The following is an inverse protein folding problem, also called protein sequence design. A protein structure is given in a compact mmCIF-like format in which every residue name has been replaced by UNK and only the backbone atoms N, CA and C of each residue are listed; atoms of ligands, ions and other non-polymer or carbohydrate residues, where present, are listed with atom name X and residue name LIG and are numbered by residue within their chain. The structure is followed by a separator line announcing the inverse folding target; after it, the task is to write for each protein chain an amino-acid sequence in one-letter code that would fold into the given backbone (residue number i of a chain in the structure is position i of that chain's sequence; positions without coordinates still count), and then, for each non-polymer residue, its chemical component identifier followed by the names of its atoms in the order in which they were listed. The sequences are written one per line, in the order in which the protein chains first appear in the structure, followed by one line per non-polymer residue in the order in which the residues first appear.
data_IF_687205692895
#
_entry.id   IF_687205692895
#
_cell.length_a   1.000
_cell.length_b   1.000
_cell.length_c   1.000
_cell.angle_alpha   90.00
_cell.angle_beta   90.00
_cell.angle_gamma   90.00
#
_symmetry.space_group_name_H-M   'P 1'
#
loop_
_entity.id
_entity.type
_entity.pdbx_description
1 polymer ?
#
# COMPACT_ATOMS: atom_id res chain seq x y z
N UNK A 1 -5.81 33.32 -29.65
CA UNK A 1 -6.41 32.44 -29.13
C UNK A 1 -6.59 31.95 -27.59
N UNK A 2 -7.62 32.25 -26.68
CA UNK A 2 -7.32 32.49 -24.95
C UNK A 2 -7.90 30.80 -24.60
N UNK A 3 -7.27 30.34 -23.91
CA UNK A 3 -7.60 28.93 -23.06
C UNK A 3 -8.39 29.97 -21.77
N UNK A 4 -9.02 29.70 -21.63
CA UNK A 4 -10.12 29.92 -20.47
C UNK A 4 -9.87 29.03 -19.48
N UNK A 5 -9.65 27.63 -19.41
CA UNK A 5 -9.69 26.92 -18.62
C UNK A 5 -9.02 25.32 -19.39
N UNK A 6 -8.56 24.12 -18.16
CA UNK A 6 -8.73 23.04 -18.42
C UNK A 6 -8.29 22.32 -17.04
N UNK A 7 -9.96 21.57 -16.72
CA UNK A 7 -10.32 20.94 -15.56
C UNK A 7 -9.44 19.38 -15.69
N UNK A 8 -8.99 18.54 -14.54
CA UNK A 8 -8.68 17.18 -14.18
C UNK A 8 -9.81 16.95 -13.78
N UNK A 9 -10.47 16.20 -14.73
CA UNK A 9 -12.02 15.63 -14.06
C UNK A 9 -11.94 14.44 -13.39
N UNK A 10 -10.91 13.76 -13.53
CA UNK A 10 -10.77 12.11 -12.65
C UNK A 10 -9.28 12.41 -11.90
N UNK A 11 -9.18 11.91 -10.76
CA UNK A 11 -7.77 12.03 -10.21
C UNK A 11 -8.09 10.63 -8.79
N UNK A 12 -6.72 9.81 -8.75
CA UNK A 12 -6.79 8.86 -7.78
C UNK A 12 -6.09 9.28 -6.91
N UNK A 13 -6.66 9.39 -5.14
CA UNK A 13 -6.03 9.65 -4.41
C UNK A 13 -5.02 8.89 -3.94
N UNK A 14 -3.97 10.05 -3.73
CA UNK A 14 -2.53 8.92 -2.67
C UNK A 14 -2.65 9.57 -1.88
N UNK A 15 -2.88 8.85 -0.82
CA UNK A 15 -2.11 9.43 0.99
C UNK A 15 -0.86 9.16 1.33
N UNK A 16 -0.30 10.28 1.89
CA UNK A 16 1.08 10.33 2.59
C UNK A 16 1.01 10.64 3.91
N UNK A 17 1.40 9.66 4.80
CA UNK A 17 1.62 9.80 6.66
C UNK A 17 2.69 9.82 6.57
N UNK A 18 3.18 10.30 7.54
CA UNK A 18 4.45 10.20 8.54
C UNK A 18 4.18 10.00 9.95
N UNK A 19 4.85 8.54 10.26
CA UNK A 19 5.18 7.94 11.32
C UNK A 19 6.59 8.29 12.56
N UNK A 20 6.59 9.03 13.80
CA UNK A 20 6.90 9.93 14.53
C UNK A 20 8.00 8.75 15.26
N UNK A 21 7.43 7.35 15.33
CA UNK A 21 8.19 6.85 16.41
C UNK A 21 8.66 5.80 15.30
N UNK A 22 9.27 5.86 14.00
CA UNK A 22 9.89 4.85 13.20
C UNK A 22 11.02 4.05 13.80
N UNK A 23 11.66 5.04 14.14
CA UNK A 23 12.68 3.99 15.01
C UNK A 23 12.95 2.88 16.08
N UNK A 24 11.95 3.51 17.05
CA UNK A 24 11.53 2.40 17.80
C UNK A 24 10.85 1.21 17.11
N UNK A 25 10.04 1.50 16.11
CA UNK A 25 9.40 0.47 15.23
C UNK A 25 10.34 -0.66 14.59
N UNK A 26 11.15 0.01 13.99
CA UNK A 26 12.18 -0.53 13.23
C UNK A 26 12.87 -1.43 14.02
N UNK A 27 13.48 -0.93 15.49
CA UNK A 27 14.52 -1.69 16.37
C UNK A 27 13.18 -2.96 16.65
N UNK A 28 12.25 -2.83 16.77
CA UNK A 28 11.00 -3.90 17.34
C UNK A 28 10.62 -4.75 16.26
N UNK A 29 10.79 -4.84 14.87
CA UNK A 29 10.42 -5.42 13.88
C UNK A 29 12.00 -6.01 13.87
N UNK A 30 13.10 -5.49 13.75
CA UNK A 30 14.51 -6.53 13.78
C UNK A 30 14.37 -7.39 14.66
N UNK A 31 14.11 -7.09 15.60
CA UNK A 31 14.19 -8.43 17.24
C UNK A 31 13.08 -9.27 16.39
N UNK A 32 11.95 -9.25 16.24
CA UNK A 32 10.77 -10.16 16.04
C UNK A 32 11.24 -11.13 14.42
N UNK A 33 11.64 -10.43 13.35
CA UNK A 33 12.26 -10.87 12.04
C UNK A 33 13.36 -11.83 12.18
N UNK A 34 14.07 -11.49 13.35
CA UNK A 34 15.63 -11.85 13.84
C UNK A 34 15.36 -13.85 13.81
N UNK A 35 14.69 -14.50 14.09
CA UNK A 35 14.18 -15.66 14.13
C UNK A 35 12.73 -16.31 13.84
N UNK A 36 12.22 -15.53 12.75
CA UNK A 36 11.18 -15.74 11.73
C UNK A 36 11.63 -15.98 10.49
N UNK A 37 11.58 -17.85 10.02
CA UNK A 37 12.05 -17.93 8.62
C UNK A 37 11.20 -16.93 7.78
N UNK A 38 11.64 -16.05 6.69
CA UNK A 38 11.24 -15.81 5.34
C UNK A 38 10.91 -16.37 4.58
N UNK A 39 9.63 -16.34 4.33
CA UNK A 39 8.88 -17.01 2.76
C UNK A 39 9.50 -16.06 1.58
N UNK A 40 9.04 -16.53 0.34
CA UNK A 40 9.80 -16.49 -0.84
C UNK A 40 8.58 -15.36 -2.11
N UNK A 41 8.63 -14.33 -2.37
CA UNK A 41 7.77 -14.19 -3.69
C UNK A 41 8.00 -14.85 -4.71
N UNK A 42 6.69 -15.68 -5.53
CA UNK A 42 6.47 -16.33 -6.40
C UNK A 42 7.81 -15.81 -7.28
N UNK A 43 7.69 -14.64 -7.72
CA UNK A 43 7.91 -13.74 -8.97
C UNK A 43 9.64 -13.64 -8.97
N UNK A 44 9.95 -13.48 -7.75
CA UNK A 44 11.29 -12.66 -7.31
C UNK A 44 12.27 -13.49 -5.89
N UNK A 45 12.71 -14.38 -6.13
CA UNK A 45 13.02 -15.24 -4.95
C UNK A 45 13.70 -14.27 -4.01
N UNK A 46 14.18 -13.05 -4.17
CA UNK A 46 15.21 -11.60 -3.40
C UNK A 46 14.30 -11.19 -3.00
N UNK A 47 12.77 -11.17 -3.34
CA UNK A 47 12.22 -10.31 -2.06
C UNK A 47 11.29 -11.43 -1.20
N UNK A 48 11.80 -11.24 0.21
CA UNK A 48 11.88 -11.94 1.42
C UNK A 48 10.47 -11.68 1.72
N UNK A 49 9.51 -12.37 1.97
CA UNK A 49 7.90 -11.68 2.84
C UNK A 49 8.23 -12.46 4.68
N UNK A 50 7.81 -11.79 5.61
CA UNK A 50 7.08 -12.41 6.85
C UNK A 50 5.93 -12.09 7.08
N UNK A 51 5.03 -13.41 7.24
CA UNK A 51 3.63 -12.90 8.12
C UNK A 51 3.11 -12.99 6.74
N UNK A 52 2.86 -13.89 5.38
CA UNK A 52 2.33 -13.52 4.36
C UNK A 52 1.60 -14.85 4.29
N UNK A 53 2.04 -15.73 4.94
CA UNK A 53 1.61 -17.40 4.82
C UNK A 53 0.17 -17.19 4.81
N UNK A 54 -0.33 -18.04 4.40
CA UNK A 54 -1.79 -17.83 4.89
C UNK A 54 -2.44 -18.15 6.33
N UNK A 55 -3.32 -17.35 6.98
CA UNK A 55 -3.62 -17.28 8.52
C UNK A 55 -2.25 -16.53 9.31
N UNK A 56 -1.29 -15.99 8.39
CA UNK A 56 -0.25 -15.55 9.26
C UNK A 56 -0.74 -13.69 9.28
N UNK A 57 -0.59 -12.88 10.44
CA UNK A 57 -0.90 -11.37 10.14
C UNK A 57 0.22 -10.76 11.38
N UNK A 58 0.79 -9.68 10.44
CA UNK A 58 2.31 -9.22 11.56
C UNK A 58 1.38 -8.45 12.67
N UNK A 59 0.24 -7.93 12.71
CA UNK A 59 -0.13 -7.09 13.93
C UNK A 59 -0.57 -7.71 14.89
N UNK A 60 -1.48 -8.49 14.49
CA UNK A 60 -2.21 -10.41 15.10
C UNK A 60 -1.57 -10.31 16.27
N UNK A 61 -0.63 -11.15 15.43
CA UNK A 61 0.60 -12.29 16.57
C UNK A 61 1.44 -11.09 17.08
N UNK A 62 1.62 -10.01 17.03
CA UNK A 62 2.67 -9.19 17.73
C UNK A 62 1.91 -7.91 18.50
N UNK A 63 0.12 -8.41 18.54
CA UNK A 63 -0.62 -7.29 19.45
C UNK A 63 -0.11 -6.96 20.69
N UNK A 64 0.47 -7.79 21.61
CA UNK A 64 1.06 -7.35 23.09
C UNK A 64 2.46 -7.07 23.01
N UNK A 65 2.97 -6.34 21.72
CA UNK A 65 4.17 -5.39 21.52
C UNK A 65 3.63 -3.70 21.91
N UNK A 66 3.99 -3.57 22.93
CA UNK A 66 3.83 -2.17 22.51
C UNK A 66 3.86 -1.24 20.96
N UNK A 67 4.77 -1.19 20.58
CA UNK A 67 5.47 -0.40 19.74
C UNK A 67 4.62 -1.02 18.47
N UNK A 68 4.30 -1.87 18.24
CA UNK A 68 2.98 -2.44 17.43
C UNK A 68 1.82 -2.42 17.76
N UNK A 69 1.23 -2.23 19.19
CA UNK A 69 0.05 -1.78 19.20
C UNK A 69 0.01 -0.44 18.85
N UNK A 70 1.01 0.67 19.08
CA UNK A 70 1.09 1.90 18.63
C UNK A 70 1.05 2.14 17.14
N UNK A 71 1.84 1.64 16.72
CA UNK A 71 2.16 1.49 15.65
C UNK A 71 0.60 0.88 14.49
N UNK A 72 -0.42 -0.15 15.22
CA UNK A 72 -1.74 -0.52 14.70
C UNK A 72 -2.77 0.40 14.88
N UNK A 73 -2.27 1.84 15.79
CA UNK A 73 -3.25 2.70 15.86
C UNK A 73 -3.26 3.39 14.89
N UNK A 74 -1.66 4.00 14.57
CA UNK A 74 -1.19 4.93 13.73
C UNK A 74 -1.81 4.66 12.13
N UNK A 75 -1.81 3.45 12.13
CA UNK A 75 -2.57 2.92 10.66
C UNK A 75 -4.22 3.17 10.86
N UNK A 76 -4.67 3.35 11.65
CA UNK A 76 -6.22 3.14 11.86
C UNK A 76 -6.85 4.60 11.48
N UNK A 77 -5.46 5.40 12.20
CA UNK A 77 -5.74 6.86 12.46
C UNK A 77 -5.94 7.52 10.40
N UNK A 78 -4.77 7.24 10.63
CA UNK A 78 -4.17 7.45 9.01
C UNK A 78 -5.33 7.00 8.07
N UNK A 79 -5.94 5.57 7.97
CA UNK A 79 -6.79 5.29 6.79
C UNK A 79 -8.12 5.73 7.20
N UNK A 80 -8.60 6.17 8.74
CA UNK A 80 -9.66 7.05 9.00
C UNK A 80 -9.88 7.81 8.39
N UNK A 81 -8.26 9.21 8.46
CA UNK A 81 -8.60 9.96 7.44
C UNK A 81 -8.93 10.00 6.24
N UNK A 82 -7.71 9.11 5.08
CA UNK A 82 -8.03 9.01 4.14
C UNK A 82 -9.24 8.64 3.50
N UNK A 83 -10.28 7.88 4.02
CA UNK A 83 -11.34 7.60 3.53
C UNK A 83 -12.49 8.69 3.94
N UNK A 84 -12.41 9.35 4.85
CA UNK A 84 -13.60 10.47 5.51
C UNK A 84 -13.14 11.78 5.28
N UNK A 85 -11.67 12.22 5.37
CA UNK A 85 -11.53 13.29 4.71
C UNK A 85 -10.68 13.36 3.43
N UNK A 86 -10.11 12.20 2.46
CA UNK A 86 -9.60 12.91 1.48
C UNK A 86 -10.66 11.99 0.34
N UNK A 87 -11.53 10.93 0.90
CA UNK A 87 -12.06 10.06 -0.36
C UNK A 87 -13.91 10.55 0.04
N UNK A 88 -13.95 11.09 1.22
CA UNK A 88 -15.47 11.42 1.65
C UNK A 88 -16.40 10.12 1.46
N UNK A 89 -15.85 8.92 2.17
CA UNK A 89 -16.69 7.80 2.02
C UNK A 89 -17.69 7.62 2.81
N UNK A 90 -18.39 7.91 3.18
CA UNK A 90 -19.38 8.55 4.95
C UNK A 90 -20.48 6.52 4.94
N UNK A 91 -20.57 5.97 3.70
CA UNK A 91 -21.73 4.48 3.43
C UNK A 91 -20.56 3.61 4.38
N UNK A 92 -18.88 4.38 4.41
CA UNK A 92 -18.19 2.66 5.15
C UNK A 92 -18.17 2.87 6.60
N UNK A 93 -18.51 1.79 7.22
CA UNK A 93 -18.24 1.55 8.96
C UNK A 93 -16.62 1.83 9.28
N UNK A 94 -16.00 1.49 10.49
CA UNK A 94 -14.83 1.27 10.99
C UNK A 94 -14.20 0.46 9.90
N UNK A 95 -12.78 0.54 9.79
CA UNK A 95 -12.06 -0.68 8.93
C UNK A 95 -11.13 -1.29 9.37
N UNK A 96 -10.80 -2.44 9.14
CA UNK A 96 -10.37 -3.54 9.59
C UNK A 96 -9.04 -3.79 8.65
N UNK A 97 -7.92 -4.18 9.51
CA UNK A 97 -6.84 -4.36 8.25
C UNK A 97 -7.08 -6.01 8.27
N UNK A 98 -7.25 -6.45 6.97
CA UNK A 98 -7.24 -7.79 6.82
C UNK A 98 -6.05 -8.48 6.64
N UNK A 99 -4.95 -8.11 5.85
CA UNK A 99 -3.98 -8.83 5.83
C UNK A 99 -2.51 -7.52 6.38
N UNK A 100 -1.38 -7.98 7.06
CA UNK A 100 -0.38 -6.99 7.45
C UNK A 100 0.72 -7.86 7.60
N UNK A 101 1.85 -7.98 6.22
CA UNK A 101 3.24 -8.18 6.60
C UNK A 101 4.36 -7.82 5.92
N UNK A 102 5.54 -8.10 6.02
CA UNK A 102 6.56 -7.62 5.69
C UNK A 102 7.38 -8.30 4.50
N UNK A 103 8.09 -7.03 3.81
CA UNK A 103 8.70 -7.27 2.42
C UNK A 103 10.04 -6.69 3.07
N UNK A 104 10.91 -7.04 2.88
CA UNK A 104 12.47 -7.31 2.55
C UNK A 104 12.81 -7.28 1.24
N UNK A 105 13.43 -6.08 0.53
CA UNK A 105 14.15 -6.08 -1.24
C UNK A 105 15.11 -5.43 -0.80
N UNK A 106 15.83 -6.65 -1.31
CA UNK A 106 17.73 -6.45 -1.96
C UNK A 106 17.97 -6.95 -3.14
N UNK A 107 19.29 -6.97 -3.86
CA UNK A 107 20.05 -7.38 -4.64
C UNK A 107 19.06 -7.64 -5.87
N UNK A 108 18.32 -6.18 -6.37
CA UNK A 108 17.72 -6.10 -7.51
C UNK A 108 16.28 -6.50 -7.34
N UNK A 109 15.73 -6.82 -6.11
CA UNK A 109 14.63 -7.57 -5.95
C UNK A 109 13.65 -6.22 -6.35
N UNK A 110 12.12 -6.88 -6.85
CA UNK A 110 11.14 -5.99 -7.41
C UNK A 110 9.73 -7.22 -6.77
N UNK A 111 8.87 -6.62 -6.89
CA UNK A 111 7.53 -6.86 -7.00
C UNK A 111 6.59 -6.47 -8.79
N UNK A 112 6.24 -7.77 -8.67
CA UNK A 112 5.71 -7.28 -10.35
C UNK A 112 4.30 -6.29 -10.19
N UNK A 113 3.83 -6.24 -11.26
CA UNK A 113 2.35 -5.47 -11.65
C UNK A 113 1.63 -6.32 -11.09
N UNK A 114 0.74 -5.74 -9.84
CA UNK A 114 -0.51 -6.52 -9.16
C UNK A 114 -1.38 -5.33 -9.02
N UNK A 115 -2.55 -5.73 -8.51
CA UNK A 115 -3.67 -5.12 -7.81
C UNK A 115 -4.27 -5.51 -6.82
N UNK A 116 -5.10 -5.39 -5.83
CA UNK A 116 -5.84 -6.35 -4.76
C UNK A 116 -7.19 -5.82 -4.83
N UNK A 117 -7.64 -7.41 -5.34
CA UNK A 117 -8.88 -7.30 -5.22
C UNK A 117 -9.99 -7.61 -3.96
N UNK A 118 -9.23 -8.08 -3.57
CA UNK A 118 -9.79 -8.10 -1.70
C UNK A 118 -9.38 -6.91 -0.76
N UNK A 119 -9.28 -5.88 -1.48
CA UNK A 119 -8.91 -4.51 -0.45
C UNK A 119 -9.52 -3.64 -1.14
N UNK A 120 -10.16 -2.23 -0.45
CA UNK A 120 -10.76 -1.11 -0.27
C UNK A 120 -9.69 -0.44 -0.62
N UNK A 121 -9.06 -0.16 0.40
CA UNK A 121 -7.58 0.59 -0.02
C UNK A 121 -6.53 -0.55 0.27
N UNK A 122 -5.03 -0.20 0.06
CA UNK A 122 -3.79 -0.48 0.41
C UNK A 122 -2.67 0.16 0.75
N UNK A 123 -2.12 0.15 1.51
CA UNK A 123 -1.09 0.85 2.18
C UNK A 123 0.51 -0.37 2.27
N UNK A 124 1.44 1.23 2.12
CA UNK A 124 2.98 0.08 2.14
C UNK A 124 3.35 1.78 3.37
N UNK A 125 3.88 1.04 4.22
CA UNK A 125 5.04 2.08 5.49
C UNK A 125 6.14 1.28 5.44
N UNK A 126 7.13 2.36 5.06
CA UNK A 126 9.12 2.56 4.86
C UNK A 126 9.36 2.55 6.19
N UNK A 127 9.88 1.09 6.69
CA UNK A 127 10.72 1.28 7.58
C UNK A 127 12.04 1.66 7.87
N UNK A 128 12.36 0.93 6.62
CA UNK A 128 13.96 1.15 6.29
C UNK A 128 14.45 0.97 5.02
N UNK A 129 15.03 2.20 4.75
CA UNK A 129 15.65 2.37 3.37
C UNK A 129 16.88 2.93 3.12
N UNK A 130 17.63 2.27 2.16
CA UNK A 130 18.93 2.61 1.88
C UNK A 130 19.04 3.14 0.58
N UNK A 131 20.28 3.51 0.54
CA UNK A 131 20.69 4.12 -0.89
C UNK A 131 20.51 3.25 -1.65
N UNK A 132 20.19 3.20 -3.27
CA UNK A 132 19.18 2.96 -4.43
C UNK A 132 18.36 1.97 -3.59
N UNK A 133 17.50 1.66 -2.62
CA UNK A 133 16.19 1.34 -2.52
C UNK A 133 15.30 1.48 -3.48
N UNK A 134 14.85 0.71 -4.24
CA UNK A 134 13.68 0.55 -5.39
C UNK A 134 12.40 1.37 -4.61
N UNK A 135 12.16 2.45 -5.62
CA UNK A 135 10.59 2.79 -4.82
C UNK A 135 9.22 2.48 -5.63
N UNK A 136 8.24 2.93 -5.43
CA UNK A 136 6.34 2.33 -5.50
C UNK A 136 6.32 3.08 -7.41
N UNK A 137 5.91 2.93 -7.97
CA UNK A 137 4.88 3.04 -8.91
C UNK A 137 3.51 2.85 -9.20
N UNK A 138 2.98 3.60 -8.83
CA UNK A 138 1.14 3.98 -9.06
C UNK A 138 0.96 3.72 -10.77
N UNK A 139 0.64 2.32 -11.35
CA UNK A 139 0.08 2.78 -12.95
C UNK A 139 -1.40 3.72 -13.09
N UNK A 140 -0.71 4.46 -14.23
CA UNK A 140 -2.52 5.06 -14.70
C UNK A 140 -3.54 4.04 -15.44
N UNK A 141 -4.75 3.70 -15.19
CA UNK A 141 -5.38 2.71 -15.35
C UNK A 141 -6.11 3.25 -16.94
N UNK A 142 -5.84 4.35 -17.28
CA UNK A 142 -6.75 4.89 -18.54
C UNK A 142 -5.59 4.10 -19.51
N UNK A 143 -3.95 3.96 -18.82
CA UNK A 143 -2.99 3.68 -19.98
C UNK A 143 -2.74 1.93 -20.22
N UNK A 144 -3.68 1.63 -19.33
CA UNK A 144 -3.16 0.15 -19.45
C UNK A 144 -4.17 -0.42 -20.79
N UNK A 145 -2.69 -1.75 -20.92
CA UNK A 145 -2.99 -2.25 -22.13
C UNK A 145 -4.07 -2.87 -22.55
N UNK A 146 -5.57 -2.66 -22.10
CA UNK A 146 -6.68 -3.51 -22.34
C UNK A 146 -7.44 -2.65 -23.47
N UNK A 147 -6.53 -0.95 -23.60
CA UNK A 147 -7.72 -0.18 -23.94
C UNK A 147 -6.85 0.19 -25.41
N UNK A 148 -7.45 -0.20 -26.77
CA UNK A 148 -6.79 0.30 -28.07
C UNK A 148 -6.63 2.00 -27.59
N UNK A 149 -5.31 2.80 -27.74
CA UNK A 149 -4.69 4.27 -28.18
C UNK A 149 -3.82 4.08 -28.47
N UNK A 150 -4.14 5.17 -29.16
CA UNK A 150 -3.37 5.65 -30.27
C UNK A 150 -2.48 6.58 -29.91
N UNK A 151 -0.71 5.69 -29.67
CA UNK A 151 0.03 6.06 -28.77
C UNK A 151 0.86 7.48 -29.43
N UNK A 152 0.89 8.24 -28.84
CA UNK A 152 1.70 9.83 -29.03
C UNK A 152 2.05 10.24 -28.08
N UNK A 153 3.82 10.40 -28.73
CA UNK A 153 4.67 11.02 -27.70
C UNK A 153 4.29 12.22 -27.24
N UNK A 154 4.72 12.62 -25.77
CA UNK A 154 4.24 13.76 -25.60
C UNK A 154 5.59 14.58 -25.19
N UNK A 155 5.72 15.73 -25.52
CA UNK A 155 7.05 16.75 -25.59
C UNK A 155 7.53 17.05 -24.39
N UNK A 156 6.46 16.73 -23.25
CA UNK A 156 6.84 16.90 -22.04
C UNK A 156 5.23 16.07 -20.82
N UNK A 157 6.14 15.75 -19.81
CA UNK A 157 5.13 15.08 -18.75
C UNK A 157 4.16 16.25 -18.50
N UNK A 158 3.06 16.04 -18.04
CA UNK A 158 1.88 16.71 -17.43
C UNK A 158 0.75 15.94 -16.91
N UNK A 159 -0.21 16.39 -15.43
CA UNK A 159 -0.71 15.56 -14.94
C UNK A 159 -1.83 15.12 -15.81
N UNK A 160 -2.31 14.98 -17.20
CA UNK A 160 -2.83 14.95 -18.01
C UNK A 160 -2.48 13.66 -19.49
N UNK A 161 -0.84 13.63 -19.04
CA UNK A 161 0.04 12.29 -20.00
C UNK A 161 1.04 11.64 -19.03
N UNK A 162 0.88 11.17 -17.81
CA UNK A 162 1.77 10.56 -17.31
C UNK A 162 0.88 9.22 -17.29
N UNK A 163 1.48 8.21 -17.38
CA UNK A 163 0.98 6.89 -17.32
C UNK A 163 1.75 6.17 -16.01
N UNK A 164 2.16 6.95 -15.24
CA UNK A 164 2.57 6.16 -13.61
C UNK A 164 3.12 7.40 -12.79
N UNK A 165 2.54 7.01 -11.66
CA UNK A 165 3.20 7.94 -10.38
C UNK A 165 4.49 7.47 -9.78
N UNK A 166 5.74 7.76 -9.82
CA UNK A 166 6.33 7.67 -8.79
C UNK A 166 6.47 7.72 -7.35
N UNK A 167 6.18 7.12 -6.20
CA UNK A 167 6.57 7.68 -4.94
C UNK A 167 7.97 6.90 -4.60
N UNK A 168 8.78 7.62 -4.04
CA UNK A 168 10.02 8.25 -3.55
C UNK A 168 9.63 7.34 -1.88
N UNK A 169 10.25 6.37 -1.86
CA UNK A 169 10.27 5.34 -0.71
C UNK A 169 11.16 6.72 0.36
N UNK A 170 10.71 6.37 1.72
CA UNK A 170 11.50 7.37 3.28
C UNK A 170 11.59 6.62 3.81
N UNK A 171 12.49 6.57 5.02
CA UNK A 171 11.81 6.03 6.18
C UNK A 171 10.98 6.99 7.08
N UNK A 172 9.78 6.05 7.67
CA UNK A 172 8.93 6.33 8.38
C UNK A 172 7.51 6.64 7.65
N UNK A 173 7.42 6.71 6.21
CA UNK A 173 6.56 7.12 5.31
C UNK A 173 5.43 6.49 4.80
N UNK A 174 3.90 6.38 5.92
CA UNK A 174 3.03 5.39 4.94
C UNK A 174 2.32 6.10 3.49
N UNK A 175 2.16 4.95 2.77
CA UNK A 175 1.44 5.37 1.80
C UNK A 175 0.47 4.50 1.64
N UNK A 176 -0.89 5.10 1.46
CA UNK A 176 -2.46 4.92 1.00
C UNK A 176 -3.08 5.11 -0.29
N UNK A 177 -3.06 3.97 -1.40
CA UNK A 177 -3.96 4.22 -2.17
C UNK A 177 -5.48 3.21 -2.45
N UNK A 178 -6.24 3.12 -3.51
CA UNK A 178 -7.04 2.62 -3.70
C UNK A 178 -6.52 1.30 -4.21
N UNK A 179 -7.35 -0.29 -3.60
CA UNK A 179 -6.33 -0.89 -3.85
C UNK A 179 -6.84 -2.15 -5.73
N UNK A 180 -7.48 -1.55 -5.95
CA UNK A 180 -7.73 -1.71 -7.26
C UNK A 180 -6.40 -1.19 -8.15
N UNK A 181 -5.70 0.24 -7.83
CA UNK A 181 -4.88 0.81 -8.23
C UNK A 181 -3.86 -0.06 -9.10
N UNK A 182 -3.90 -0.83 -9.74
CA UNK A 182 -2.38 -1.65 -10.40
C UNK A 182 -1.26 -0.50 -10.06
N UNK A 183 0.11 -0.92 -9.33
CA UNK A 183 1.11 -0.85 -9.05
C UNK A 183 2.31 -1.98 -9.11
N UNK A 184 3.51 -1.59 -9.42
CA UNK A 184 4.46 -2.07 -9.49
C UNK A 184 6.22 -1.43 -8.20
N UNK A 185 6.87 -2.63 -8.21
CA UNK A 185 7.99 -1.81 -7.16
C UNK A 185 9.08 -1.89 -8.52
N UNK A 186 9.99 -0.53 -8.66
CA UNK A 186 11.35 -0.71 -9.33
C UNK A 186 12.35 -2.03 -8.52
N UNK A 187 13.07 -2.16 -9.13
CA UNK A 187 14.64 -3.05 -8.78
C UNK A 187 15.42 -2.55 -7.43
N UNK A 188 15.59 -2.70 -6.82
CA UNK A 188 16.12 -2.44 -5.12
C UNK A 188 17.92 -2.64 -5.24
N UNK A 189 18.70 -2.28 -5.27
CA UNK A 189 20.26 -2.50 -5.64
C UNK A 189 20.54 -2.13 -3.77
N UNK A 190 19.63 -1.17 -3.27
CA UNK A 190 19.78 -0.77 -1.70
C UNK A 190 18.66 -1.83 -1.28
N UNK A 191 18.82 -2.16 0.37
CA UNK A 191 18.20 -2.77 1.12
C UNK A 191 16.60 -1.82 1.22
N UNK A 192 15.37 -2.17 1.24
CA UNK A 192 13.98 -1.83 1.61
C UNK A 192 12.98 -2.90 2.83
N UNK A 193 13.26 -2.15 3.86
CA UNK A 193 12.35 -2.91 4.40
C UNK A 193 11.03 -2.23 4.71
N UNK A 194 9.57 -2.81 4.53
CA UNK A 194 8.72 -2.40 4.32
C UNK A 194 7.28 -3.27 5.10
N UNK A 195 6.55 -2.66 5.61
CA UNK A 195 5.17 -3.19 6.11
C UNK A 195 3.90 -3.04 5.07
N UNK A 196 3.83 -3.75 4.33
CA UNK A 196 2.41 -3.87 3.89
C UNK A 196 0.94 -4.25 4.34
N UNK A 197 0.00 -3.45 3.94
CA UNK A 197 -1.34 -3.64 4.56
C UNK A 197 -2.37 -3.91 3.61
N UNK A 198 -3.54 -4.71 3.95
CA UNK A 198 -5.04 -4.46 3.29
C UNK A 198 -5.73 -3.78 4.13
N UNK A 199 -7.05 -3.19 3.55
CA UNK A 199 -7.87 -2.35 4.44
C UNK A 199 -9.57 -2.63 3.93
N UNK A 200 -10.15 -2.97 4.41
CA UNK A 200 -11.54 -3.16 4.62
C UNK A 200 -12.55 -2.71 5.36
N UNK A 201 -13.88 -1.82 4.37
CA UNK A 201 -14.79 -1.46 5.77
C UNK A 201 -15.58 -2.51 6.79
N UNK A 202 -15.79 -2.90 7.67
CA UNK A 202 -16.42 -3.30 8.23
C UNK A 202 -18.63 -3.70 7.98
N UNK A 203 -18.44 -2.40 7.30
CA UNK A 203 -19.69 -2.42 6.42
C UNK A 203 -19.82 -1.28 5.17
N UNK A 204 -20.43 -2.02 4.54
CA UNK A 204 -20.70 -0.96 3.01
C UNK A 204 -22.59 -1.14 2.75
N UNK A 205 -22.29 0.13 2.30
CA UNK A 205 -24.02 0.44 1.63
C UNK A 205 -24.14 0.87 0.15
N UNK A 206 -25.07 0.16 -0.42
CA UNK A 206 -25.07 0.22 -2.03
C UNK A 206 -26.63 0.05 -2.11
N UNK A 207 -27.21 1.53 -2.14
CA UNK A 207 -28.68 2.05 -2.06
C UNK A 207 -29.55 1.61 -0.90
N UNK A 208 -30.26 0.83 -1.08
CA UNK A 208 -31.09 0.18 -0.11
C UNK A 208 -30.54 -0.81 0.70
N UNK A 209 -29.69 -1.71 0.32
CA UNK A 209 -28.57 -2.62 0.81
C UNK A 209 -27.64 -2.05 1.95
N UNK A 210 -27.54 -2.71 2.83
CA UNK A 210 -26.25 -2.41 4.17
C UNK A 210 -25.34 -4.32 4.04
N UNK A 211 -24.55 -4.39 3.76
CA UNK A 211 -23.87 -5.28 3.78
C UNK A 211 -22.81 -5.50 5.24
N UNK A 212 -22.50 -6.69 5.77
CA UNK A 212 -21.60 -6.94 7.21
C UNK A 212 -20.44 -7.41 6.50
N UNK A 213 -19.50 -6.91 6.74
CA UNK A 213 -18.23 -7.56 6.52
C UNK A 213 -17.51 -8.16 7.85
N UNK A 214 -17.98 -9.24 7.64
CA UNK A 214 -17.23 -10.01 9.36
C UNK A 214 -16.10 -10.94 8.41
N UNK A 215 -14.62 -10.58 9.22
CA UNK A 215 -13.56 -11.88 9.63
C UNK A 215 -13.65 -12.54 9.79
N UNK A 216 -13.86 -13.94 9.52
CA UNK A 216 -13.78 -15.37 9.82
C UNK A 216 -12.44 -15.79 9.85
N UNK A 217 -12.08 -16.13 11.29
CA UNK A 217 -11.25 -16.88 12.41
C UNK A 217 -11.18 -18.57 11.92
N UNK A 218 -12.14 -19.05 11.45
CA UNK A 218 -12.53 -20.80 11.03
C UNK A 218 -11.93 -21.23 10.14
N UNK A 219 -11.46 -20.23 8.98
CA UNK A 219 -11.02 -20.32 8.22
C UNK A 219 -9.29 -20.68 8.08
N UNK A 220 -8.76 -21.06 9.33
CA UNK A 220 -7.23 -21.74 9.82
C UNK A 220 -6.59 -22.85 9.50
#
# INVERSE_FOLDING_TARGET
MERLKVDAIFSYPVGHYRYDRNDALKETVRRLIKNKKPGYNEDDERLLHFWQNGGEHFLEENRDVPEIAHFKQFLKDAHEDFIRNVNCLITCGDCVITDCWLNLSQNGAHQAVHSHGNALFVGTHYLHIEEGAGGLILLNPSQMPSKPYLHLSATKPTQFNQNDHFVQPEDGLLVLWPGNLAHVTTPSTGKRLSISMNFMPTTLSSGAYRYKVVLDDTFQ
#
